data_IF_561996892734
#
_entry.id   IF_561996892734
#
_cell.length_a   1.000
_cell.length_b   1.000
_cell.length_c   1.000
_cell.angle_alpha   90.00
_cell.angle_beta   90.00
_cell.angle_gamma   90.00
#
_symmetry.space_group_name_H-M   'P 1'
#
loop_
_entity.id
_entity.type
_entity.pdbx_description
1 polymer ?
#
# COMPACT_ATOMS: atom_id res chain seq x y z
N UNK A 1 -15.16 1.29 -14.76
CA UNK A 1 -14.33 2.51 -15.27
C UNK A 1 -15.02 3.07 -16.41
N UNK A 2 -15.66 3.08 -17.52
CA UNK A 2 -16.46 3.80 -18.27
C UNK A 2 -17.18 4.18 -18.44
N UNK A 3 -18.49 3.88 -17.73
CA UNK A 3 -19.47 4.96 -16.79
C UNK A 3 -19.28 6.17 -16.30
N UNK A 4 -18.36 5.86 -15.42
CA UNK A 4 -17.66 6.84 -14.97
C UNK A 4 -16.95 8.16 -15.72
N UNK A 5 -16.58 7.44 -16.51
CA UNK A 5 -15.38 8.18 -17.42
C UNK A 5 -16.60 8.92 -18.46
N UNK A 6 -17.95 8.41 -18.70
CA UNK A 6 -18.83 8.78 -19.62
C UNK A 6 -19.38 9.88 -18.35
N UNK A 7 -20.04 10.02 -17.58
CA UNK A 7 -20.40 10.91 -16.65
C UNK A 7 -19.82 12.23 -16.13
N UNK A 8 -18.18 11.64 -16.27
CA UNK A 8 -17.39 12.90 -15.83
C UNK A 8 -16.51 13.89 -17.10
N UNK A 9 -16.43 12.81 -18.18
CA UNK A 9 -15.77 13.80 -19.67
C UNK A 9 -16.90 13.18 -20.86
N UNK A 10 -18.00 12.60 -20.90
CA UNK A 10 -18.86 12.23 -21.86
C UNK A 10 -18.26 11.59 -22.73
N UNK A 11 -19.28 10.48 -23.49
CA UNK A 11 -19.60 9.18 -24.08
C UNK A 11 -18.40 8.95 -25.20
N UNK A 12 -18.18 10.02 -26.25
CA UNK A 12 -16.66 9.80 -26.86
C UNK A 12 -15.69 9.17 -26.05
N UNK A 13 -14.71 10.13 -25.41
CA UNK A 13 -13.94 10.02 -24.21
C UNK A 13 -13.90 8.74 -23.14
N UNK A 14 -15.17 8.25 -23.17
CA UNK A 14 -15.39 7.09 -22.17
C UNK A 14 -15.45 6.23 -23.27
N UNK A 15 -15.62 6.09 -24.66
CA UNK A 15 -15.15 4.63 -25.50
C UNK A 15 -13.64 4.61 -25.75
N UNK A 16 -13.09 6.07 -25.95
CA UNK A 16 -11.57 5.89 -26.82
C UNK A 16 -10.69 5.71 -25.34
N UNK A 17 -10.97 5.48 -24.16
CA UNK A 17 -10.16 5.57 -22.87
C UNK A 17 -10.61 3.59 -22.92
N UNK A 18 -11.64 3.15 -22.87
CA UNK A 18 -11.77 1.85 -22.47
C UNK A 18 -11.64 0.62 -23.52
N UNK A 19 -11.39 1.47 -24.92
CA UNK A 19 -11.22 0.80 -26.70
C UNK A 19 -9.34 0.50 -25.93
N UNK A 20 -8.98 1.70 -25.91
CA UNK A 20 -6.93 1.49 -25.35
C UNK A 20 -7.27 0.38 -23.66
N UNK A 21 -7.68 0.85 -22.80
CA UNK A 21 -7.04 0.05 -22.33
C UNK A 21 -7.13 -1.22 -21.98
N UNK A 22 -9.08 -1.93 -22.77
CA UNK A 22 -8.98 -3.07 -23.41
C UNK A 22 -7.56 -3.77 -24.53
N UNK A 23 -7.63 -2.96 -25.25
CA UNK A 23 -6.43 -3.28 -26.57
C UNK A 23 -5.14 -3.43 -25.77
N UNK A 24 -4.82 -2.30 -24.36
CA UNK A 24 -3.22 -2.69 -23.83
C UNK A 24 -3.55 -3.90 -22.90
N UNK A 25 -4.44 -4.20 -22.29
CA UNK A 25 -4.91 -5.70 -21.52
C UNK A 25 -4.62 -6.76 -22.65
N UNK A 26 -5.43 -6.51 -23.75
CA UNK A 26 -5.31 -7.77 -24.94
C UNK A 26 -3.81 -8.05 -24.88
N UNK A 27 -3.12 -6.89 -24.95
CA UNK A 27 -1.70 -7.26 -25.67
C UNK A 27 -0.78 -7.34 -25.02
N UNK A 28 -0.69 -7.34 -23.35
CA UNK A 28 0.03 -7.37 -22.26
C UNK A 28 0.56 -6.27 -21.95
N UNK A 29 0.59 -5.05 -22.53
CA UNK A 29 1.17 -3.70 -22.21
C UNK A 29 1.13 -3.41 -20.58
N UNK A 30 -0.55 -3.71 -20.29
CA UNK A 30 -0.93 -3.69 -18.77
C UNK A 30 -1.03 -4.68 -18.05
N UNK A 31 -0.32 -5.14 -17.15
CA UNK A 31 -0.71 -6.27 -16.31
C UNK A 31 -2.85 -5.91 -15.78
N UNK A 32 -3.54 -6.98 -15.85
CA UNK A 32 -4.62 -7.39 -14.97
C UNK A 32 -4.73 -8.22 -13.65
N UNK A 33 -4.54 -7.45 -13.05
CA UNK A 33 -4.96 -8.23 -11.38
C UNK A 33 -6.63 -8.32 -11.05
N UNK A 34 -7.26 -7.94 -11.94
CA UNK A 34 -8.85 -8.00 -11.27
C UNK A 34 -9.29 -9.17 -11.34
N UNK A 35 -9.12 -10.15 -11.87
CA UNK A 35 -9.20 -11.63 -12.05
C UNK A 35 -9.64 -12.22 -10.93
N UNK A 36 -8.85 -11.78 -9.88
CA UNK A 36 -8.79 -12.82 -8.62
C UNK A 36 -8.81 -11.13 -7.69
N UNK A 37 -9.84 -11.34 -6.83
CA UNK A 37 -10.30 -10.52 -5.90
C UNK A 37 -8.66 -10.15 -4.94
N UNK A 38 -8.98 -8.90 -4.58
CA UNK A 38 -7.82 -8.54 -3.11
C UNK A 38 -8.45 -9.02 -1.77
N UNK A 39 -7.91 -9.61 -1.31
CA UNK A 39 -8.43 -10.29 0.17
C UNK A 39 -7.74 -10.02 1.16
N UNK A 40 -6.51 -9.02 0.89
CA UNK A 40 -5.73 -8.73 2.55
C UNK A 40 -4.82 -7.44 1.62
N UNK A 41 -5.01 -6.23 2.50
CA UNK A 41 -3.51 -4.96 2.10
C UNK A 41 -2.61 -5.24 3.05
N UNK A 42 -1.53 -5.32 2.69
CA UNK A 42 -0.38 -4.21 3.19
C UNK A 42 -0.17 -3.16 2.96
N UNK A 43 -0.07 -2.12 4.10
CA UNK A 43 0.29 -0.39 4.17
C UNK A 43 1.49 -0.42 4.70
N UNK A 44 2.85 -0.39 4.41
CA UNK A 44 3.61 0.14 4.87
C UNK A 44 3.72 1.71 4.70
N UNK A 45 4.67 2.96 5.11
CA UNK A 45 4.73 4.02 4.59
C UNK A 45 3.73 4.71 3.70
N UNK A 46 2.67 4.26 3.76
CA UNK A 46 1.56 5.19 3.04
C UNK A 46 0.50 5.03 3.82
N UNK A 47 -0.34 6.20 3.46
CA UNK A 47 -1.73 6.58 3.51
C UNK A 47 -2.37 6.58 2.51
N UNK A 48 -3.16 5.22 1.97
CA UNK A 48 -3.45 5.02 1.46
C UNK A 48 -4.91 5.46 0.96
N UNK A 49 -5.49 5.84 2.27
CA UNK A 49 -7.20 5.64 2.52
C UNK A 49 -7.39 7.51 2.31
N UNK A 50 -6.08 8.31 2.52
CA UNK A 50 -6.43 9.44 2.02
C UNK A 50 -6.00 10.07 1.04
N UNK A 51 -4.60 9.44 0.71
CA UNK A 51 -3.75 10.22 -0.47
C UNK A 51 -4.14 9.54 -1.89
N UNK A 52 -5.19 8.91 -2.21
CA UNK A 52 -5.43 7.64 -3.12
C UNK A 52 -5.98 9.40 -4.46
N UNK A 53 -5.90 9.43 -5.37
CA UNK A 53 -6.35 10.54 -6.03
C UNK A 53 -8.00 10.40 -6.77
N UNK A 54 -8.83 9.08 -6.86
CA UNK A 54 -10.10 8.67 -6.42
C UNK A 54 -10.73 8.71 -5.40
N UNK A 55 -9.79 9.23 -4.49
CA UNK A 55 -10.60 9.95 -2.69
C UNK A 55 -11.60 8.80 -2.32
N UNK A 56 -12.73 9.14 -2.11
CA UNK A 56 -13.63 8.33 -1.83
C UNK A 56 -14.18 7.19 -2.47
N UNK A 57 -14.05 7.45 -3.92
CA UNK A 57 -14.03 6.28 -4.47
C UNK A 57 -13.38 5.15 -4.32
N UNK A 58 -12.03 5.06 -3.93
CA UNK A 58 -11.32 4.34 -3.68
C UNK A 58 -11.32 3.49 -2.52
N UNK A 59 -12.02 4.25 -2.13
CA UNK A 59 -12.02 4.17 -0.16
C UNK A 59 -13.35 2.70 -0.33
N UNK A 60 -14.63 3.38 -1.24
CA UNK A 60 -15.87 2.64 -1.23
C UNK A 60 -15.42 1.48 -2.40
N UNK A 61 -14.89 1.23 -3.67
CA UNK A 61 -14.99 0.28 -4.71
C UNK A 61 -13.27 -0.79 -4.08
N UNK A 62 -12.50 -0.25 -3.28
CA UNK A 62 -11.79 -0.85 -3.77
C UNK A 62 -10.65 -1.25 -2.05
N UNK A 63 -10.39 -0.53 -1.22
CA UNK A 63 -10.17 -0.54 -0.15
C UNK A 63 -10.89 -0.92 0.96
N UNK A 64 -12.48 -0.76 0.96
CA UNK A 64 -13.46 -1.38 2.10
C UNK A 64 -13.72 -3.24 1.55
N UNK A 65 -13.27 -2.95 0.16
CA UNK A 65 -13.39 -4.78 -0.34
C UNK A 65 -12.81 -5.75 -0.04
N UNK A 66 -11.49 -5.06 0.97
CA UNK A 66 -10.25 -6.16 1.77
C UNK A 66 -10.53 -6.63 2.51
N UNK A 67 -10.69 -7.64 3.16
CA UNK A 67 -10.78 -8.49 4.21
C UNK A 67 -10.54 -8.51 5.59
N UNK A 68 -9.21 -8.04 4.96
CA UNK A 68 -7.88 -7.91 6.10
C UNK A 68 -7.30 -6.58 5.90
N UNK A 69 -6.96 -5.74 6.55
CA UNK A 69 -6.03 -4.83 6.24
C UNK A 69 -4.97 -4.71 7.16
N UNK A 70 -3.78 -4.58 7.48
CA UNK A 70 -2.64 -4.39 8.21
C UNK A 70 -1.82 -2.99 7.86
N UNK A 71 -1.71 -2.10 8.53
CA UNK A 71 -0.91 -1.51 8.36
C UNK A 71 0.49 -1.13 9.50
N UNK A 72 1.49 -1.06 9.32
CA UNK A 72 2.85 -0.91 9.43
C UNK A 72 2.92 0.80 9.57
N UNK A 73 3.18 0.82 10.78
CA UNK A 73 2.96 2.87 11.31
C UNK A 73 3.82 3.13 12.30
N UNK A 74 4.07 4.53 12.44
CA UNK A 74 5.05 5.33 13.32
C UNK A 74 3.78 6.23 14.05
N UNK A 75 3.06 6.02 13.34
CA UNK A 75 2.07 7.09 13.53
C UNK A 75 0.18 6.85 13.13
N UNK A 76 -0.46 7.17 13.81
CA UNK A 76 -2.22 6.95 13.81
C UNK A 76 -3.04 7.60 12.60
N UNK A 77 -1.86 7.63 11.67
CA UNK A 77 -3.00 7.76 9.80
C UNK A 77 -4.12 7.43 9.76
N UNK A 78 -4.82 7.93 8.71
CA UNK A 78 -6.03 7.48 8.13
C UNK A 78 -5.82 6.10 7.70
N UNK A 79 -5.13 5.50 7.28
CA UNK A 79 -4.79 4.20 6.79
C UNK A 79 -4.96 3.02 7.86
N UNK A 80 -3.87 3.59 8.94
CA UNK A 80 -4.06 2.94 10.13
C UNK A 80 -5.57 2.61 10.70
N UNK A 81 -6.02 3.83 11.26
CA UNK A 81 -7.68 4.04 11.70
C UNK A 81 -8.50 3.08 11.07
N UNK A 82 -8.44 2.80 9.91
CA UNK A 82 -9.12 1.75 9.21
C UNK A 82 -8.51 0.40 8.78
N UNK A 83 -7.65 0.40 9.30
CA UNK A 83 -7.13 -1.13 9.80
C UNK A 83 -7.45 -2.35 10.60
N UNK A 84 -7.76 -3.26 10.10
CA UNK A 84 -7.87 -4.44 11.66
C UNK A 84 -6.45 -4.32 11.96
N UNK A 85 -5.43 -4.28 11.65
CA UNK A 85 -4.38 -4.36 12.53
C UNK A 85 -3.66 -3.15 12.41
N UNK A 86 -3.11 -3.05 13.03
CA UNK A 86 -1.62 -1.76 13.65
C UNK A 86 -0.17 -2.36 13.95
N UNK A 87 1.18 -2.55 12.55
CA UNK A 87 2.17 -2.99 13.26
C UNK A 87 2.89 -1.57 13.82
N UNK A 88 3.38 -1.55 15.20
CA UNK A 88 3.77 -0.34 15.25
C UNK A 88 5.95 -0.30 14.76
N UNK A 89 5.42 0.55 14.24
CA UNK A 89 7.26 1.07 13.61
C UNK A 89 7.70 2.05 14.26
N UNK A 90 9.15 1.75 14.33
CA UNK A 90 10.25 2.87 14.57
C UNK A 90 10.09 4.39 14.04
N UNK A 91 10.25 4.89 14.30
CA UNK A 91 10.78 6.51 14.18
C UNK A 91 11.90 6.59 13.44
N UNK A 92 12.02 7.68 12.38
CA UNK A 92 13.57 8.08 11.33
C UNK A 92 14.36 7.37 12.08
N UNK A 93 14.76 8.80 13.64
CA UNK A 93 15.83 8.47 14.68
C UNK A 93 15.71 6.94 15.71
N UNK A 94 15.08 6.59 15.23
CA UNK A 94 15.14 5.26 16.36
C UNK A 94 15.85 4.15 15.59
N UNK A 95 16.05 3.96 13.72
CA UNK A 95 16.81 3.04 13.15
C UNK A 95 18.05 3.32 12.46
N UNK A 96 18.74 3.24 11.59
CA UNK A 96 19.62 2.62 11.01
C UNK A 96 19.04 2.59 9.59
N UNK A 97 18.94 3.44 8.80
CA UNK A 97 18.46 3.80 7.47
C UNK A 97 19.36 4.87 6.84
N UNK A 98 18.85 4.89 5.13
CA UNK A 98 19.20 6.28 4.16
C UNK A 98 18.37 6.37 3.18
N UNK A 99 18.57 7.64 2.89
CA UNK A 99 18.05 8.29 2.43
C UNK A 99 17.93 8.63 0.88
N UNK A 100 17.57 9.04 0.00
CA UNK A 100 18.08 9.37 -1.84
C UNK A 100 16.66 10.41 -1.93
N UNK A 101 17.41 11.69 -2.26
CA UNK A 101 17.00 12.90 -2.19
C UNK A 101 17.01 13.81 -4.00
N UNK A 102 15.73 13.12 -5.19
CA UNK A 102 16.44 13.52 -6.24
C UNK A 102 17.05 15.05 -6.25
N UNK A 103 16.73 15.90 -5.85
CA UNK A 103 17.33 17.35 -6.04
C UNK A 103 18.65 17.41 -5.19
N UNK A 104 19.38 16.30 -4.54
CA UNK A 104 20.75 16.28 -4.22
C UNK A 104 21.37 15.64 -4.97
N UNK A 105 22.87 15.09 -5.43
CA UNK A 105 23.35 13.94 -5.39
C UNK A 105 24.22 13.26 -4.48
N UNK A 106 23.58 13.71 -3.27
CA UNK A 106 24.06 13.36 -1.63
C UNK A 106 23.03 12.03 -1.41
N UNK A 107 24.22 10.58 -0.62
CA UNK A 107 23.03 9.90 -0.26
C UNK A 107 23.00 10.34 1.36
N UNK A 108 21.75 10.67 2.09
CA UNK A 108 21.34 11.08 3.65
C UNK A 108 21.47 9.79 4.56
N UNK A 109 22.07 9.50 4.96
CA UNK A 109 22.15 8.33 6.34
C UNK A 109 21.71 8.85 7.10
N UNK A 110 20.73 8.08 7.88
CA UNK A 110 19.90 8.02 8.94
C UNK A 110 20.69 7.29 10.08
N UNK A 111 21.49 8.06 11.46
CA UNK A 111 21.97 6.88 12.50
C UNK A 111 20.86 6.97 13.39
N UNK A 112 20.68 6.14 13.90
CA UNK A 112 19.94 5.76 15.47
C UNK A 112 20.38 6.79 16.33
N UNK A 113 19.92 7.49 17.20
CA UNK A 113 19.77 8.31 18.12
C UNK A 113 19.50 8.10 19.56
N UNK A 114 18.36 7.41 18.90
CA UNK A 114 17.80 6.49 20.25
C UNK A 114 17.41 5.11 20.10
N UNK A 115 16.88 4.54 21.38
CA UNK A 115 16.31 3.27 21.29
C UNK A 115 14.59 3.07 20.32
N UNK A 116 14.10 2.19 19.65
CA UNK A 116 12.81 2.02 19.60
C UNK A 116 12.01 2.32 20.74
N UNK A 117 11.11 3.00 20.44
CA UNK A 117 9.94 3.22 21.77
C UNK A 117 9.04 2.07 21.70
N UNK A 118 8.59 1.29 22.73
CA UNK A 118 7.81 0.82 23.67
C UNK A 118 7.66 -0.88 22.75
N UNK A 119 7.35 -1.57 21.84
CA UNK A 119 7.55 -2.33 21.39
C UNK A 119 7.66 -2.07 19.14
N UNK A 120 8.16 -1.25 19.10
CA UNK A 120 8.27 -0.26 17.90
C UNK A 120 9.16 -1.66 17.38
N UNK A 121 9.32 -1.83 16.09
CA UNK A 121 10.63 -2.56 15.50
C UNK A 121 10.81 -1.84 14.01
N UNK A 122 11.74 -1.74 13.44
CA UNK A 122 11.95 -1.12 11.98
C UNK A 122 11.65 -1.67 10.84
N UNK A 123 11.10 -1.71 9.67
CA UNK A 123 10.18 -2.12 8.82
C UNK A 123 10.76 -3.31 8.51
N UNK A 124 11.99 -3.52 8.00
CA UNK A 124 12.69 -5.11 7.86
C UNK A 124 12.53 -5.94 9.20
N UNK A 125 13.04 -5.83 10.22
CA UNK A 125 12.66 -6.64 11.26
C UNK A 125 10.74 -7.45 11.36
N UNK A 126 9.96 -6.14 11.15
CA UNK A 126 8.65 -6.50 11.08
C UNK A 126 8.02 -7.09 9.75
N UNK A 127 8.52 -7.02 8.51
CA UNK A 127 8.80 -8.28 7.86
C UNK A 127 9.58 -9.39 7.70
N UNK A 128 10.48 -9.55 8.20
CA UNK A 128 11.16 -10.69 8.71
C UNK A 128 9.98 -11.32 9.68
N UNK A 129 9.66 -11.18 10.87
CA UNK A 129 8.91 -11.62 11.94
C UNK A 129 7.54 -11.96 11.08
N UNK A 130 7.14 -11.25 10.08
CA UNK A 130 5.45 -11.28 9.48
C UNK A 130 5.69 -12.60 8.63
N UNK A 131 7.07 -13.05 7.99
CA UNK A 131 7.81 -13.86 7.10
C UNK A 131 7.68 -15.41 7.82
N UNK A 132 8.24 -14.96 8.86
CA UNK A 132 8.45 -16.18 9.92
C UNK A 132 6.92 -16.93 10.65
N UNK A 133 6.09 -15.99 11.01
CA UNK A 133 4.37 -16.24 11.52
C UNK A 133 3.87 -16.92 10.10
N UNK A 134 4.16 -16.30 8.93
CA UNK A 134 3.17 -16.91 7.99
C UNK A 134 4.05 -18.47 7.96
N UNK A 135 5.21 -18.44 7.62
CA UNK A 135 6.29 -20.08 7.62
C UNK A 135 5.56 -21.10 8.53
N UNK A 136 5.57 -20.34 9.71
CA UNK A 136 5.15 -21.45 10.77
C UNK A 136 3.80 -22.13 10.84
N UNK A 137 2.75 -20.90 10.29
CA UNK A 137 1.20 -21.41 10.27
C UNK A 137 1.00 -21.73 8.85
N UNK A 138 1.92 -21.16 7.90
CA UNK A 138 2.35 -22.51 6.34
C UNK A 138 2.56 -24.25 6.41
N UNK A 139 3.67 -24.24 7.61
CA UNK A 139 3.82 -25.93 7.87
C UNK A 139 2.52 -26.62 8.60
N UNK A 140 1.89 -25.64 10.03
CA UNK A 140 1.02 -26.00 10.51
C UNK A 140 -0.58 -26.62 10.23
N UNK A 141 -0.20 -26.04 9.15
CA UNK A 141 -1.55 -26.23 7.71
C UNK A 141 -1.41 -27.35 7.03
N UNK A 142 -0.14 -28.21 6.89
CA UNK A 142 0.28 -29.23 6.12
C UNK A 142 0.08 -30.45 6.99
#
# INVERSE_FOLDING_TARGET
>A
MKEFNEEMYGKELAEEYDHHFKESVKNGWFPDYSKKPWKMGLFSGTNAASWRSSGKRWRENAFSKLETIATFATDMGATAMYSDYVLPISHHYERHDFHLEPRTPYMQVIDKAVEPLGECVDDWTAYKRLAEAISIRAKERK
#
